data_IF_036597890829
#
_entry.id   IF_036597890829
#
_cell.length_a   1.000
_cell.length_b   1.000
_cell.length_c   1.000
_cell.angle_alpha   90.00
_cell.angle_beta   90.00
_cell.angle_gamma   90.00
#
_symmetry.space_group_name_H-M   'P 1'
#
loop_
_entity.id
_entity.type
_entity.pdbx_description
1 polymer ?
#
# COMPACT_ATOMS: atom_id res chain seq x y z
N UNK A 1 -3.79 -2.37 0.88
CA UNK A 1 -2.12 -2.52 1.66
C UNK A 1 -2.29 -1.16 0.17
N UNK A 2 -2.17 -0.01 0.73
CA UNK A 2 -1.20 0.86 -0.14
C UNK A 2 -0.19 1.12 -0.77
N UNK A 3 -0.13 1.43 -1.95
CA UNK A 3 0.74 1.38 -3.28
C UNK A 3 1.69 1.81 -2.23
N UNK A 4 1.92 2.83 -0.90
CA UNK A 4 3.30 3.10 -0.31
C UNK A 4 4.14 2.03 0.07
N UNK A 5 3.31 0.69 0.31
CA UNK A 5 4.21 -0.09 0.79
C UNK A 5 4.87 -1.12 -0.40
N UNK A 6 5.35 -0.93 -1.82
CA UNK A 6 5.82 -0.50 -2.83
C UNK A 6 7.03 -0.11 -2.88
N UNK A 7 6.86 1.40 -2.22
CA UNK A 7 8.17 1.72 -2.23
C UNK A 7 9.02 1.50 -1.36
N UNK A 8 10.82 1.23 -1.42
CA UNK A 8 11.67 0.25 -0.49
C UNK A 8 12.10 1.50 0.56
N UNK A 9 10.78 1.41 1.60
CA UNK A 9 11.40 2.27 2.70
C UNK A 9 12.54 1.38 3.45
N UNK A 10 12.46 0.52 3.57
CA UNK A 10 13.64 -0.70 3.58
C UNK A 10 14.83 -0.28 3.33
N UNK A 11 15.12 -0.13 1.84
CA UNK A 11 16.41 0.48 1.28
C UNK A 11 17.16 1.36 1.85
N UNK A 12 15.76 2.35 1.30
CA UNK A 12 15.99 3.65 1.46
C UNK A 12 16.36 4.33 2.92
N UNK A 13 15.82 3.99 4.24
CA UNK A 13 16.31 3.48 5.15
C UNK A 13 17.22 3.28 5.71
N UNK A 14 18.18 2.15 4.91
CA UNK A 14 19.22 1.07 5.18
C UNK A 14 20.16 2.45 4.83
N UNK A 15 19.99 2.92 3.18
CA UNK A 15 21.09 3.60 2.81
C UNK A 15 21.61 5.28 3.84
N UNK A 16 20.58 5.43 4.42
CA UNK A 16 20.35 6.30 5.25
C UNK A 16 21.19 6.24 6.86
N UNK A 17 21.74 5.18 6.82
CA UNK A 17 21.96 4.74 8.49
C UNK A 17 23.56 3.85 7.89
N UNK A 18 23.93 4.11 7.07
CA UNK A 18 25.24 3.47 6.31
C UNK A 18 25.28 1.46 6.50
N UNK A 19 23.76 1.41 6.41
CA UNK A 19 23.98 0.09 6.18
C UNK A 19 23.22 -0.66 7.24
N UNK A 20 22.87 -0.46 8.17
CA UNK A 20 22.29 -0.72 10.00
C UNK A 20 21.03 -1.45 9.49
N UNK A 21 20.65 -2.38 9.83
CA UNK A 21 19.61 -3.32 9.54
C UNK A 21 18.40 -2.63 10.46
N UNK A 22 17.54 -2.80 10.17
CA UNK A 22 16.07 -3.09 10.57
C UNK A 22 15.88 -3.24 12.15
N UNK A 23 16.59 -4.80 12.52
CA UNK A 23 16.82 -5.18 13.46
C UNK A 23 17.03 -4.43 14.70
N UNK A 24 17.68 -3.67 14.73
CA UNK A 24 18.44 -2.10 15.47
C UNK A 24 17.47 -1.14 15.79
N UNK A 25 15.98 -0.99 15.31
CA UNK A 25 15.52 -0.53 15.54
C UNK A 25 13.80 -0.64 17.15
N UNK A 26 15.27 -1.13 18.00
CA UNK A 26 14.04 -1.44 19.08
C UNK A 26 13.30 -0.67 20.00
N UNK A 27 13.55 0.50 19.60
CA UNK A 27 12.60 1.65 20.25
C UNK A 27 12.11 2.69 19.29
N UNK A 28 11.02 3.30 19.74
CA UNK A 28 10.21 4.16 19.34
C UNK A 28 10.86 5.34 19.17
N UNK A 29 12.50 5.78 19.59
CA UNK A 29 13.33 6.90 19.68
C UNK A 29 14.12 6.65 17.92
N UNK A 30 14.33 5.45 18.27
CA UNK A 30 15.72 4.45 16.95
C UNK A 30 14.44 3.98 15.84
N UNK A 31 13.36 4.50 15.97
CA UNK A 31 12.72 4.09 14.58
C UNK A 31 12.07 5.63 14.03
N UNK A 32 12.37 7.13 14.30
CA UNK A 32 11.82 8.46 14.42
C UNK A 32 13.43 9.10 14.80
N UNK A 33 14.43 8.58 14.91
CA UNK A 33 15.80 9.69 14.61
C UNK A 33 16.44 9.16 13.78
N UNK A 34 16.79 9.40 12.65
CA UNK A 34 17.82 9.33 11.67
C UNK A 34 19.32 9.55 12.20
N UNK A 35 20.06 8.44 12.64
CA UNK A 35 21.88 8.82 13.44
C UNK A 35 22.33 9.23 11.83
N UNK A 36 23.67 9.54 12.18
CA UNK A 36 24.90 10.18 11.54
C UNK A 36 26.03 9.83 11.71
N UNK A 37 27.04 10.22 11.50
CA UNK A 37 28.40 10.25 11.98
C UNK A 37 28.97 11.15 12.57
N UNK A 38 28.45 12.56 12.05
CA UNK A 38 28.75 13.79 12.23
C UNK A 38 27.14 14.71 13.14
N UNK A 39 27.18 16.03 13.55
CA UNK A 39 25.76 16.60 13.84
C UNK A 39 25.25 17.08 12.80
N UNK A 40 25.93 17.53 11.53
CA UNK A 40 25.89 17.87 10.59
C UNK A 40 24.79 16.95 9.40
N UNK A 41 25.31 15.74 9.38
CA UNK A 41 24.94 14.02 9.18
C UNK A 41 23.08 14.51 9.65
N UNK A 42 23.31 13.55 10.80
CA UNK A 42 22.36 13.50 11.87
C UNK A 42 20.99 14.48 11.01
N UNK A 43 21.59 16.12 11.28
CA UNK A 43 20.52 17.02 10.69
C UNK A 43 19.50 16.67 9.35
N UNK A 44 20.82 16.55 8.58
CA UNK A 44 20.92 16.16 6.79
C UNK A 44 20.01 14.95 6.68
N UNK A 45 20.10 14.36 7.93
CA UNK A 45 19.39 12.49 7.48
C UNK A 45 17.96 12.32 8.03
N UNK A 46 17.88 13.65 8.98
CA UNK A 46 16.47 13.75 9.47
C UNK A 46 15.69 14.50 8.64
N UNK A 47 16.37 15.71 8.19
CA UNK A 47 15.52 16.40 7.02
C UNK A 47 14.93 15.57 5.71
N UNK A 48 15.89 14.65 5.55
CA UNK A 48 15.79 13.80 4.23
C UNK A 48 14.64 12.94 4.47
N UNK A 49 14.18 12.33 6.27
CA UNK A 49 12.87 11.41 6.31
C UNK A 49 12.12 12.16 6.93
N UNK A 50 12.17 13.00 7.26
CA UNK A 50 10.70 14.37 7.86
C UNK A 50 10.59 15.88 7.51
N UNK A 51 11.83 16.06 6.46
CA UNK A 51 11.68 17.15 6.18
C UNK A 51 10.26 17.58 4.93
N UNK A 52 10.39 18.62 4.21
CA UNK A 52 9.56 18.83 3.08
C UNK A 52 10.00 18.06 1.93
N UNK A 53 9.25 17.08 1.22
CA UNK A 53 9.48 15.92 0.74
C UNK A 53 10.16 14.89 1.31
N UNK A 54 10.08 14.84 2.00
CA UNK A 54 11.36 13.90 3.26
C UNK A 54 10.52 12.46 3.06
N UNK A 55 10.70 11.44 3.24
CA UNK A 55 10.72 9.87 3.22
C UNK A 55 9.00 9.59 3.30
N UNK A 56 9.00 9.69 4.98
CA UNK A 56 7.98 9.46 5.83
C UNK A 56 7.07 10.62 5.78
N UNK A 57 7.32 11.82 5.61
CA UNK A 57 6.33 12.86 5.27
C UNK A 57 5.28 12.76 4.18
N UNK A 58 6.27 11.95 3.13
CA UNK A 58 5.28 11.79 1.79
C UNK A 58 4.67 10.74 2.23
N UNK A 59 5.28 9.61 2.78
CA UNK A 59 4.54 7.92 3.32
C UNK A 59 2.84 8.86 3.70
N UNK A 60 3.09 9.25 4.71
CA UNK A 60 2.12 9.65 5.75
C UNK A 60 1.07 10.90 4.67
N UNK A 61 1.76 11.44 4.33
CA UNK A 61 0.82 12.16 3.42
C UNK A 61 -0.21 11.53 1.80
N UNK A 62 0.58 10.88 1.69
CA UNK A 62 0.35 9.61 0.47
C UNK A 62 -1.40 8.87 1.19
N UNK A 63 -0.96 8.39 2.07
CA UNK A 63 -2.03 7.87 3.19
C UNK A 63 -3.11 8.67 3.66
N UNK A 64 -3.11 9.47 4.20
CA UNK A 64 -3.41 10.77 4.40
C UNK A 64 -4.62 11.27 3.40
N UNK A 65 -3.69 11.22 2.27
CA UNK A 65 -4.38 11.90 1.10
C UNK A 65 -5.80 10.73 0.49
N UNK A 66 -5.45 9.69 0.52
CA UNK A 66 -6.35 7.87 0.37
C UNK A 66 -7.49 8.20 1.21
N UNK A 67 -7.15 8.25 2.26
CA UNK A 67 -8.02 8.25 3.22
C UNK A 67 -9.12 9.21 3.46
N UNK A 68 -8.85 10.66 2.91
CA UNK A 68 -9.36 11.72 3.22
C UNK A 68 -10.42 11.88 1.45
N UNK A 69 -10.35 10.80 0.99
CA UNK A 69 -11.34 11.16 -0.55
C UNK A 69 -12.03 9.43 -0.50
N UNK A 70 -11.58 8.37 0.02
CA UNK A 70 -12.45 7.07 0.66
C UNK A 70 -13.59 7.66 1.73
N UNK A 71 -13.57 8.40 2.31
CA UNK A 71 -14.62 8.56 3.12
C UNK A 71 -16.21 9.53 2.95
N UNK A 72 -16.19 9.87 1.64
CA UNK A 72 -17.42 10.10 0.78
C UNK A 72 -18.33 9.63 -0.17
N UNK A 73 -17.46 8.24 -1.23
CA UNK A 73 -18.13 7.90 -2.00
C UNK A 73 -19.13 6.50 -1.45
N UNK A 74 -19.84 6.56 -2.30
CA UNK A 74 -20.82 5.21 -2.13
C UNK A 74 -19.93 4.43 -4.05
N UNK A 75 -18.93 3.00 -3.00
CA UNK A 75 -18.31 2.70 -4.68
C UNK A 75 -19.58 1.85 -5.01
N UNK A 76 -19.85 2.38 -5.91
CA UNK A 76 -21.12 1.50 -7.01
C UNK A 76 -19.87 0.01 -7.55
N UNK A 77 -19.09 0.59 -7.79
CA UNK A 77 -18.35 -0.58 -9.20
C UNK A 77 -17.38 -1.58 -7.99
N UNK A 78 -17.51 -1.46 -7.03
CA UNK A 78 -16.89 -1.85 -5.84
C UNK A 78 -17.65 -3.70 -5.55
N UNK A 79 -18.48 -3.82 -5.37
CA UNK A 79 -19.32 -4.88 -5.84
C UNK A 79 -18.78 -6.27 -7.13
N UNK A 80 -18.37 -7.03 -6.48
CA UNK A 80 -17.89 -8.50 -7.79
C UNK A 80 -19.01 -8.32 -8.79
N UNK A 81 -18.82 -8.58 -9.95
CA UNK A 81 -19.67 -8.96 -10.73
C UNK A 81 -19.51 -10.46 -11.03
N UNK A 82 -20.79 -11.16 -11.48
CA UNK A 82 -20.14 -12.48 -12.08
C UNK A 82 -19.07 -12.95 -12.35
N UNK A 83 -18.80 -12.32 -13.28
CA UNK A 83 -17.43 -12.20 -14.12
C UNK A 83 -16.25 -12.71 -13.32
N UNK A 84 -15.95 -11.39 -11.88
CA UNK A 84 -15.11 -11.93 -11.01
C UNK A 84 -15.61 -13.23 -10.50
N UNK A 85 -16.50 -13.44 -9.77
CA UNK A 85 -16.74 -14.54 -8.78
C UNK A 85 -16.33 -16.01 -10.05
N UNK A 86 -16.79 -15.48 -11.31
CA UNK A 86 -16.58 -16.97 -12.27
C UNK A 86 -14.93 -16.88 -12.30
N UNK A 87 -14.04 -16.15 -12.46
CA UNK A 87 -12.81 -15.91 -12.58
C UNK A 87 -12.31 -16.88 -11.10
N UNK A 88 -12.18 -16.40 -9.59
CA UNK A 88 -12.13 -16.93 -8.75
C UNK A 88 -12.23 -18.43 -8.44
N UNK A 89 -13.55 -18.89 -9.41
CA UNK A 89 -13.96 -19.96 -9.05
C UNK A 89 -13.38 -21.28 -10.36
N UNK A 90 -12.52 -20.47 -11.32
CA UNK A 90 -12.34 -21.55 -12.12
C UNK A 90 -10.87 -21.20 -11.86
N UNK A 91 -9.65 -20.20 -11.51
CA UNK A 91 -8.55 -20.00 -11.29
C UNK A 91 -8.11 -20.18 -9.68
N UNK A 92 -9.00 -19.87 -8.72
CA UNK A 92 -8.89 -20.00 -7.62
C UNK A 92 -8.50 -18.23 -6.93
N UNK A 93 -8.50 -17.95 -5.68
CA UNK A 93 -8.17 -16.83 -5.03
C UNK A 93 -6.76 -16.44 -5.25
N UNK A 94 -6.31 -16.92 -5.55
CA UNK A 94 -4.42 -16.98 -5.16
C UNK A 94 -4.30 -16.00 -6.31
N UNK A 95 -4.44 -16.87 -8.01
CA UNK A 95 -4.54 -16.39 -8.95
C UNK A 95 -4.61 -14.83 -9.10
N UNK A 96 -6.27 -15.25 -9.04
CA UNK A 96 -7.32 -13.37 -8.98
C UNK A 96 -6.11 -12.34 -8.12
N UNK A 97 -5.93 -12.86 -7.06
CA UNK A 97 -5.23 -11.55 -6.47
C UNK A 97 -4.19 -11.57 -6.56
N UNK A 98 -3.23 -11.79 -7.11
CA UNK A 98 -2.12 -11.75 -7.85
C UNK A 98 -2.26 -10.81 -8.92
N UNK A 99 -3.30 -10.85 -10.01
CA UNK A 99 -3.43 -9.83 -11.15
C UNK A 99 -3.88 -8.77 -10.19
N UNK A 100 -4.41 -8.37 -9.30
CA UNK A 100 -5.31 -7.25 -8.45
C UNK A 100 -4.03 -6.77 -7.71
N UNK A 101 -3.13 -7.34 -7.60
CA UNK A 101 -1.73 -6.72 -7.14
C UNK A 101 -0.72 -6.05 -8.08
N UNK A 102 -0.64 -6.99 -9.38
CA UNK A 102 -0.17 -5.91 -10.57
C UNK A 102 -0.80 -4.92 -10.73
N UNK A 103 -1.79 -4.73 -11.29
CA UNK A 103 -2.89 -4.00 -11.50
C UNK A 103 -2.63 -2.84 -10.38
N UNK A 104 -2.77 -2.38 -9.65
CA UNK A 104 -2.58 -1.65 -8.48
C UNK A 104 -0.80 -1.22 -8.60
N UNK A 105 0.11 -1.79 -8.87
CA UNK A 105 1.59 -1.39 -9.27
C UNK A 105 2.02 -0.91 -10.42
N UNK A 106 0.84 -1.22 -11.24
CA UNK A 106 1.25 -0.60 -12.39
C UNK A 106 0.70 0.73 -12.63
N UNK A 107 -0.58 1.00 -11.92
CA UNK A 107 -0.97 2.27 -11.31
C UNK A 107 0.16 3.35 -11.54
N UNK A 108 1.33 3.40 -10.72
CA UNK A 108 2.20 4.17 -10.27
C UNK A 108 1.87 5.23 -9.50
N UNK A 109 1.11 4.97 -8.85
CA UNK A 109 0.18 6.35 -7.82
C UNK A 109 1.24 6.90 -6.74
N UNK A 110 1.95 6.05 -6.04
CA UNK A 110 2.93 6.33 -5.26
C UNK A 110 4.02 7.11 -6.08
N UNK A 111 4.44 7.13 -7.58
CA UNK A 111 5.39 7.84 -7.88
C UNK A 111 4.93 9.19 -8.61
N UNK A 112 4.01 8.63 -8.93
CA UNK A 112 3.14 10.07 -9.64
C UNK A 112 3.02 11.10 -8.26
N UNK A 113 2.54 10.72 -6.85
CA UNK A 113 2.34 11.55 -6.12
C UNK A 113 3.83 12.11 -5.21
N UNK A 114 5.01 11.07 -5.72
CA UNK A 114 6.06 11.70 -5.47
C UNK A 114 6.78 12.67 -5.80
N UNK A 115 6.56 12.89 -7.37
CA UNK A 115 6.40 14.00 -8.94
C UNK A 115 5.73 14.94 -8.25
N UNK A 116 4.64 15.08 -8.23
CA UNK A 116 3.81 16.12 -8.53
C UNK A 116 2.54 16.16 -7.04
N UNK A 117 2.62 15.69 -5.97
CA UNK A 117 2.31 15.84 -4.87
C UNK A 117 0.69 15.47 -5.00
N UNK A 118 -0.48 15.15 -3.83
CA UNK A 118 -1.91 15.28 -4.35
C UNK A 118 -2.21 16.03 -5.40
N UNK A 119 -2.97 15.40 -6.11
CA UNK A 119 -3.49 16.02 -7.33
C UNK A 119 -5.07 15.03 -7.65
N UNK A 120 -5.83 16.43 -8.18
CA UNK A 120 -7.29 15.79 -8.90
C UNK A 120 -7.32 14.22 -9.08
N UNK A 121 -6.33 14.08 -10.25
CA UNK A 121 -5.82 12.65 -11.00
C UNK A 121 -5.94 11.64 -9.68
N UNK A 122 -5.15 11.81 -9.12
CA UNK A 122 -4.60 10.49 -8.14
C UNK A 122 -5.79 10.42 -7.01
N UNK A 123 -6.49 11.58 -6.42
CA UNK A 123 -7.83 11.67 -5.96
C UNK A 123 -9.24 10.61 -6.67
N UNK A 124 -9.58 11.08 -7.94
CA UNK A 124 -10.34 10.42 -9.03
C UNK A 124 -9.65 8.39 -9.24
N UNK A 125 -8.58 8.63 -9.50
CA UNK A 125 -7.84 7.13 -9.46
C UNK A 125 -7.82 6.41 -8.16
N UNK A 126 -7.90 7.36 -6.87
CA UNK A 126 -8.07 6.35 -5.37
C UNK A 126 -9.27 5.86 -5.49
N UNK A 127 -10.30 6.60 -6.26
CA UNK A 127 -11.97 6.46 -5.68
C UNK A 127 -12.47 5.60 -6.70
N UNK A 128 -12.22 5.61 -8.82
CA UNK A 128 -12.54 4.87 -8.91
C UNK A 128 -12.07 3.57 -9.94
N UNK A 129 -10.62 3.26 -9.58
CA UNK A 129 -9.62 2.61 -9.70
C UNK A 129 -8.82 1.36 -8.35
N UNK A 130 -8.02 2.53 -7.66
CA UNK A 130 -7.27 1.53 -6.26
C UNK A 130 -8.81 0.66 -5.27
N UNK A 131 -9.87 1.56 -4.89
CA UNK A 131 -10.65 1.32 -3.79
C UNK A 131 -11.43 0.23 -4.83
N UNK A 132 -12.15 0.58 -5.75
CA UNK A 132 -12.79 -1.13 -6.04
C UNK A 132 -11.97 -2.47 -6.18
N UNK A 133 -10.47 -2.17 -6.78
CA UNK A 133 -9.89 -3.19 -6.67
C UNK A 133 -9.65 -3.77 -5.27
N UNK A 134 -9.75 -3.19 -4.24
CA UNK A 134 -9.22 -3.31 -3.02
C UNK A 134 -10.67 -3.99 -2.34
N UNK A 135 -11.39 -3.27 -2.46
CA UNK A 135 -12.57 -4.07 -1.74
C UNK A 135 -13.29 -5.47 -2.60
N UNK A 136 -12.86 -5.83 -3.86
CA UNK A 136 -13.72 -6.74 -4.79
C UNK A 136 -12.62 -7.67 -4.25
N UNK A 137 -11.06 -7.52 -4.10
CA UNK A 137 -10.47 -8.30 -3.54
C UNK A 137 -10.41 -9.15 -2.08
N UNK A 138 -10.64 -7.90 -0.99
CA UNK A 138 -11.27 -8.59 -0.04
C UNK A 138 -12.39 -9.55 -0.10
N UNK A 139 -13.65 -8.74 -0.55
CA UNK A 139 -15.00 -9.35 -0.85
C UNK A 139 -14.64 -11.06 -1.32
N UNK A 140 -14.18 -11.01 -2.16
CA UNK A 140 -13.94 -12.42 -2.92
C UNK A 140 -13.14 -13.43 -2.45
N UNK A 141 -12.17 -12.61 -1.47
CA UNK A 141 -10.88 -13.82 -0.72
C UNK A 141 -11.83 -13.87 0.69
N UNK A 142 -12.93 -13.42 1.45
CA UNK A 142 -13.97 -13.90 1.90
C UNK A 142 -14.52 -14.71 1.42
N UNK A 143 -15.43 -14.97 0.42
CA UNK A 143 -16.33 -15.48 -0.14
C UNK A 143 -15.38 -17.22 -0.62
N UNK A 144 -14.17 -16.96 -1.36
CA UNK A 144 -13.23 -18.20 -1.65
C UNK A 144 -13.17 -18.99 -0.30
N UNK A 145 -12.81 -17.98 1.22
CA UNK A 145 -12.60 -19.03 2.05
C UNK A 145 -13.98 -19.75 2.26
N UNK A 146 -15.23 -19.55 2.57
CA UNK A 146 -16.05 -19.97 2.75
C UNK A 146 -16.45 -21.38 1.58
N UNK A 147 -16.21 -21.18 0.39
CA UNK A 147 -16.20 -22.42 -0.61
C UNK A 147 -15.13 -23.72 -0.54
N UNK A 148 -13.90 -22.95 -0.02
CA UNK A 148 -12.77 -23.91 1.23
C UNK A 148 -13.57 -24.66 2.15
N UNK A 149 -13.83 -23.89 2.94
CA UNK A 149 -14.59 -24.49 4.13
C UNK A 149 -15.72 -25.79 3.99
N UNK A 150 -16.31 -25.35 3.11
CA UNK A 150 -18.05 -26.42 2.21
C UNK A 150 -17.02 -27.32 1.99
N UNK A 151 -15.76 -27.37 1.00
CA UNK A 151 -15.70 -28.08 0.25
C UNK A 151 -14.95 -29.75 1.33
N UNK A 152 -14.09 -28.43 2.37
CA UNK A 152 -13.53 -29.77 3.65
C UNK A 152 -14.69 -30.50 4.28
N UNK A 153 -15.94 -29.63 4.29
CA UNK A 153 -16.65 -30.29 5.13
C UNK A 153 -17.80 -31.21 4.51
N UNK A 154 -17.39 -31.36 3.07
CA UNK A 154 -18.49 -32.23 2.75
C UNK A 154 -17.60 -33.44 2.07
N UNK A 155 -16.03 -33.79 2.37
CA UNK A 155 -14.94 -34.50 2.70
C UNK A 155 -15.05 -35.67 3.57
N UNK A 156 -15.30 -34.79 4.75
CA UNK A 156 -15.65 -35.37 6.69
C UNK A 156 -16.85 -36.34 6.53
#
# INVERSE_FOLDING_TARGET
MTPAHHFPLEQAVGDFRGGEGLETRTSILKKNLMKGDNGIELVKNNWRFWGAKGMMTTHVAFEAGVASVVSYPRFKDAIPSDDDILQVKNHGYREYYLDQVHAVASMKMYDNFSKSGWTTDLAWQTNHELMPIIIKSVMLGWLASIWKLEAEKSES
#
